data_IF_988632167296
#
_entry.id   IF_988632167296
#
_cell.length_a   1.000
_cell.length_b   1.000
_cell.length_c   1.000
_cell.angle_alpha   90.00
_cell.angle_beta   90.00
_cell.angle_gamma   90.00
#
_symmetry.space_group_name_H-M   'P 1'
#
loop_
_entity.id
_entity.type
_entity.pdbx_description
1 polymer ?
#
# COMPACT_ATOMS: atom_id res chain seq x y z
N UNK A 1 -1.71 -16.78 49.31
CA UNK A 1 -1.84 -16.94 48.21
C UNK A 1 -1.55 -16.20 46.82
N UNK A 2 -1.09 -16.92 45.56
CA UNK A 2 -0.61 -16.37 44.84
C UNK A 2 -1.35 -15.17 44.27
N UNK A 3 -1.21 -14.19 43.91
CA UNK A 3 -1.14 -12.46 43.54
C UNK A 3 -2.21 -12.90 42.32
N UNK A 4 -3.39 -13.43 41.40
CA UNK A 4 -3.36 -13.31 39.97
C UNK A 4 -3.53 -11.87 39.41
N UNK A 5 -2.44 -11.77 38.16
CA UNK A 5 -2.09 -11.01 37.70
C UNK A 5 -3.21 -11.03 36.15
N UNK A 6 -4.08 -10.39 36.59
CA UNK A 6 -4.77 -9.91 34.58
C UNK A 6 -4.51 -8.79 33.86
N UNK A 7 -4.67 -9.13 32.56
CA UNK A 7 -3.73 -8.07 31.40
C UNK A 7 -4.87 -7.50 31.00
N UNK A 8 -4.34 -6.59 30.42
CA UNK A 8 -5.66 -5.32 30.10
C UNK A 8 -6.79 -5.89 28.88
N UNK A 9 -6.34 -7.04 28.29
CA UNK A 9 -7.04 -7.51 27.67
C UNK A 9 -8.47 -8.49 28.44
N UNK A 10 -7.89 -8.69 29.67
CA UNK A 10 -9.04 -9.71 30.36
C UNK A 10 -9.87 -8.70 31.05
N UNK A 11 -9.18 -7.14 31.37
CA UNK A 11 -10.06 -6.10 31.52
C UNK A 11 -10.98 -5.14 30.57
N UNK A 12 -10.52 -5.26 29.18
CA UNK A 12 -11.61 -5.05 28.52
C UNK A 12 -12.32 -5.82 27.99
N UNK A 13 -12.23 -7.41 28.52
CA UNK A 13 -13.06 -7.94 28.28
C UNK A 13 -14.82 -7.99 29.03
N UNK A 14 -13.74 -7.81 30.44
CA UNK A 14 -15.11 -7.51 31.15
C UNK A 14 -16.16 -6.08 31.29
N UNK A 15 -15.10 -5.22 30.62
CA UNK A 15 -15.91 -3.80 30.39
C UNK A 15 -17.20 -4.42 29.56
N UNK A 16 -16.64 -5.00 28.39
CA UNK A 16 -17.69 -5.70 26.82
C UNK A 16 -18.92 -6.47 27.72
N UNK A 17 -18.54 -6.98 28.53
CA UNK A 17 -19.29 -7.81 29.32
C UNK A 17 -20.93 -7.08 30.51
N UNK A 18 -20.07 -5.26 30.47
CA UNK A 18 -20.74 -4.70 30.96
C UNK A 18 -20.22 -4.95 33.13
N UNK A 19 -19.43 -5.50 33.31
CA UNK A 19 -19.29 -5.93 34.69
C UNK A 19 -17.98 -4.81 35.01
N UNK A 20 -17.77 -4.12 33.84
CA UNK A 20 -16.43 -2.51 34.46
C UNK A 20 -17.79 -1.96 33.73
N UNK A 21 -17.47 -0.40 34.41
CA UNK A 21 -18.12 1.03 33.39
C UNK A 21 -16.51 1.30 33.06
N UNK A 22 -16.90 2.29 32.08
CA UNK A 22 -15.72 2.72 30.95
C UNK A 22 -14.91 3.55 32.20
N UNK A 23 -15.62 4.47 33.53
CA UNK A 23 -14.77 4.92 34.26
C UNK A 23 -13.98 4.08 35.53
N UNK A 24 -14.32 2.81 35.52
CA UNK A 24 -13.67 2.18 36.57
C UNK A 24 -12.83 1.63 36.11
N UNK A 25 -13.07 1.09 34.45
CA UNK A 25 -11.50 0.76 33.49
C UNK A 25 -10.60 1.65 33.89
N UNK A 26 -11.13 2.42 33.39
CA UNK A 26 -9.86 4.16 33.72
C UNK A 26 -9.30 3.72 34.83
N UNK A 27 -9.76 4.19 36.17
CA UNK A 27 -8.86 3.99 37.22
C UNK A 27 -8.45 2.86 37.76
N UNK A 28 -8.94 1.72 36.58
CA UNK A 28 -8.08 0.26 37.58
C UNK A 28 -6.67 -0.03 36.36
N UNK A 29 -6.88 0.88 35.18
CA UNK A 29 -5.88 1.17 34.24
C UNK A 29 -4.50 2.19 35.03
N UNK A 30 -5.55 3.55 34.97
CA UNK A 30 -4.26 4.01 35.91
C UNK A 30 -3.63 3.71 37.30
N UNK A 31 -4.23 3.09 38.25
CA UNK A 31 -3.60 2.61 39.26
C UNK A 31 -2.51 1.45 39.12
N UNK A 32 -2.82 0.49 37.97
CA UNK A 32 -2.24 -0.52 37.67
C UNK A 32 -0.92 0.31 36.80
N UNK A 33 -0.96 1.36 36.88
CA UNK A 33 0.20 1.84 35.46
C UNK A 33 0.66 1.25 34.34
N UNK A 34 -0.86 1.07 33.80
CA UNK A 34 -1.23 0.00 32.61
C UNK A 34 -1.89 1.44 31.82
N UNK A 35 -0.94 2.38 31.15
CA UNK A 35 -1.27 3.37 30.40
C UNK A 35 -1.94 2.62 29.28
N UNK A 36 -3.77 2.94 29.71
CA UNK A 36 -4.33 3.07 28.31
C UNK A 36 -3.94 3.70 26.84
N UNK A 37 -3.36 2.70 26.19
CA UNK A 37 -3.83 3.31 24.36
C UNK A 37 -4.43 4.02 24.57
N UNK A 38 -4.43 4.93 24.17
CA UNK A 38 -5.80 6.47 24.03
C UNK A 38 -6.62 5.79 22.79
N UNK A 39 -7.60 5.18 23.61
CA UNK A 39 -8.67 4.73 22.95
C UNK A 39 -8.89 5.20 21.47
N UNK A 40 -8.89 4.76 20.41
CA UNK A 40 -8.79 5.26 19.54
C UNK A 40 -9.92 5.39 18.95
N UNK A 41 -10.29 6.70 18.75
CA UNK A 41 -11.32 7.34 18.67
C UNK A 41 -12.58 6.37 17.35
N UNK A 42 -11.71 5.92 16.21
CA UNK A 42 -12.28 5.33 15.50
C UNK A 42 -12.27 3.85 16.18
N UNK A 43 -13.52 3.13 16.12
CA UNK A 43 -14.05 1.71 16.68
C UNK A 43 -13.52 1.27 15.94
N UNK A 44 -11.82 0.06 16.35
CA UNK A 44 -11.57 -0.81 15.30
C UNK A 44 -12.69 -2.14 15.04
N UNK A 45 -13.84 -2.25 15.19
CA UNK A 45 -14.89 -4.10 15.13
C UNK A 45 -15.97 -3.89 14.09
N UNK A 46 -15.82 -4.51 13.54
CA UNK A 46 -16.59 -4.68 12.46
C UNK A 46 -16.66 -3.68 10.99
N UNK A 47 -17.58 -4.31 10.28
CA UNK A 47 -17.91 -3.57 8.94
C UNK A 47 -19.07 -2.47 9.07
N UNK A 48 -18.18 -1.33 9.94
CA UNK A 48 -19.08 -0.16 10.18
C UNK A 48 -18.82 0.63 8.81
N UNK A 49 -20.49 1.43 8.80
CA UNK A 49 -20.49 2.32 7.81
C UNK A 49 -19.17 3.44 7.29
N UNK A 50 -18.72 3.70 8.93
CA UNK A 50 -18.29 4.98 9.01
C UNK A 50 -16.67 4.78 8.42
N UNK A 51 -16.10 3.13 8.81
CA UNK A 51 -15.00 2.83 8.22
C UNK A 51 -15.43 2.40 6.76
N UNK A 52 -16.34 2.34 6.40
CA UNK A 52 -16.61 2.09 4.90
C UNK A 52 -16.66 3.15 3.82
N UNK A 53 -17.43 4.10 4.47
CA UNK A 53 -17.17 5.55 3.67
C UNK A 53 -15.54 6.19 4.06
N UNK A 54 -14.84 5.98 4.69
CA UNK A 54 -13.56 6.84 4.85
C UNK A 54 -12.56 5.70 3.40
N UNK A 55 -12.71 4.15 3.58
CA UNK A 55 -12.39 3.36 2.97
C UNK A 55 -12.61 4.08 1.21
N UNK A 56 -14.19 4.00 1.08
CA UNK A 56 -14.59 4.67 -0.27
C UNK A 56 -13.92 5.97 -0.53
N UNK A 57 -14.25 6.83 0.77
CA UNK A 57 -13.67 8.28 0.14
C UNK A 57 -12.28 8.72 -0.03
N UNK A 58 -11.42 8.13 0.89
CA UNK A 58 -9.84 7.70 0.26
C UNK A 58 -9.97 7.35 -1.04
N UNK A 59 -10.46 6.02 -0.69
CA UNK A 59 -10.15 5.45 -2.79
C UNK A 59 -10.79 6.45 -3.40
N UNK A 60 -11.85 7.26 -3.58
CA UNK A 60 -11.91 8.30 -4.23
C UNK A 60 -11.26 9.12 -3.89
N UNK A 61 -10.59 9.75 -3.61
CA UNK A 61 -10.13 10.80 -3.57
C UNK A 61 -8.34 10.33 -4.45
N UNK A 62 -8.10 9.10 -3.76
CA UNK A 62 -6.71 8.71 -5.04
C UNK A 62 -7.28 8.57 -6.69
N UNK A 63 -8.29 7.91 -6.53
CA UNK A 63 -8.51 7.96 -7.99
C UNK A 63 -9.17 8.96 -8.41
N UNK A 64 -9.67 9.74 -7.94
CA UNK A 64 -9.88 11.50 -8.12
C UNK A 64 -8.42 11.86 -9.10
N UNK A 65 -7.45 12.62 -8.12
CA UNK A 65 -6.33 12.44 -8.22
C UNK A 65 -5.70 11.84 -9.71
N UNK A 66 -5.76 10.13 -9.25
CA UNK A 66 -4.90 9.87 -10.56
C UNK A 66 -5.72 10.10 -11.88
N UNK A 67 -6.87 10.13 -12.02
CA UNK A 67 -7.60 10.36 -12.97
C UNK A 67 -7.42 12.26 -13.62
N UNK A 68 -7.99 12.96 -12.57
CA UNK A 68 -7.92 13.95 -13.16
C UNK A 68 -6.53 14.74 -13.49
N UNK A 69 -5.33 14.17 -12.66
CA UNK A 69 -4.07 14.60 -13.09
C UNK A 69 -3.08 13.89 -13.89
N UNK A 70 -3.57 12.51 -14.35
CA UNK A 70 -2.92 12.02 -15.66
C UNK A 70 -4.31 12.26 -16.78
N UNK A 71 -5.32 12.65 -16.74
CA UNK A 71 -5.78 13.61 -17.70
C UNK A 71 -5.32 14.53 -18.45
N UNK A 72 -5.54 15.80 -17.31
CA UNK A 72 -4.37 16.93 -17.70
C UNK A 72 -3.09 16.79 -17.37
N UNK A 73 -1.96 15.75 -17.44
CA UNK A 73 -0.63 15.70 -16.98
C UNK A 73 -0.36 16.54 -18.14
N UNK A 74 -0.10 15.97 -19.50
CA UNK A 74 0.18 16.51 -20.76
C UNK A 74 0.33 17.86 -20.96
N UNK A 75 -1.10 18.67 -20.62
CA UNK A 75 -1.11 20.02 -20.64
C UNK A 75 -0.74 20.67 -19.43
N UNK A 76 -0.12 20.53 -18.56
CA UNK A 76 0.13 21.17 -17.41
C UNK A 76 1.65 21.48 -17.79
N UNK A 77 1.95 22.59 -17.48
CA UNK A 77 3.33 22.71 -17.37
C UNK A 77 4.57 22.53 -16.43
N UNK A 78 5.48 21.90 -16.42
CA UNK A 78 6.37 21.81 -15.57
C UNK A 78 6.17 22.30 -14.27
N UNK A 79 6.34 23.31 -13.66
CA UNK A 79 5.98 24.67 -12.58
C UNK A 79 4.77 23.99 -11.80
N UNK A 80 3.82 23.58 -13.21
CA UNK A 80 2.00 23.74 -12.28
C UNK A 80 1.98 22.18 -11.49
N UNK A 81 3.12 21.30 -12.61
CA UNK A 81 3.29 19.83 -11.81
C UNK A 81 3.54 20.12 -11.04
N UNK A 82 4.65 20.44 -10.41
CA UNK A 82 5.68 20.64 -9.06
C UNK A 82 4.64 21.39 -7.87
N UNK A 83 3.87 22.15 -9.02
CA UNK A 83 3.03 22.81 -7.45
C UNK A 83 1.58 21.86 -7.08
N UNK A 84 1.06 21.28 -7.87
CA UNK A 84 -0.22 20.66 -7.68
C UNK A 84 0.45 19.44 -6.99
N UNK A 85 1.87 18.41 -7.30
CA UNK A 85 2.39 17.49 -6.87
C UNK A 85 2.40 17.83 -4.98
N UNK A 86 3.61 18.52 -5.26
CA UNK A 86 4.03 19.39 -4.15
C UNK A 86 2.72 19.14 -3.16
N UNK A 87 1.58 20.14 -3.35
CA UNK A 87 0.16 20.59 -2.63
C UNK A 87 -0.39 19.99 -2.36
N UNK A 88 -0.31 18.29 -2.91
CA UNK A 88 -1.03 17.62 -2.47
C UNK A 88 -0.22 16.65 -1.50
N UNK A 89 1.27 16.70 -1.32
CA UNK A 89 2.10 15.94 -0.80
C UNK A 89 1.97 16.86 0.61
N UNK A 90 2.63 18.09 0.58
CA UNK A 90 2.24 18.79 1.92
C UNK A 90 0.82 18.89 2.51
N UNK A 91 -0.25 19.17 1.73
CA UNK A 91 -1.75 19.27 2.88
C UNK A 91 -2.07 17.95 2.85
N UNK A 92 -2.35 16.99 1.94
CA UNK A 92 -2.70 15.78 2.20
C UNK A 92 -2.02 14.93 3.15
N UNK A 93 -0.67 15.10 3.04
CA UNK A 93 0.28 14.77 3.83
C UNK A 93 0.18 14.89 5.57
N UNK A 94 0.41 16.34 5.59
CA UNK A 94 0.16 17.55 7.00
C UNK A 94 -1.17 17.05 7.39
N UNK A 95 -2.16 17.04 6.86
CA UNK A 95 -3.67 16.33 7.49
C UNK A 95 -3.42 15.00 7.77
N UNK A 96 -2.74 14.20 6.72
CA UNK A 96 -2.77 12.12 7.33
C UNK A 96 -2.01 12.41 8.61
N UNK A 97 -0.79 13.07 9.19
CA UNK A 97 -0.20 13.20 10.33
C UNK A 97 -0.74 13.58 10.93
N UNK A 98 -1.21 14.69 11.02
CA UNK A 98 -2.06 15.63 11.89
C UNK A 98 -3.08 14.74 12.22
N UNK A 99 -4.18 14.06 11.34
CA UNK A 99 -5.56 13.63 12.19
C UNK A 99 -4.92 12.33 12.72
N UNK A 100 -3.68 11.17 12.14
CA UNK A 100 -3.24 10.38 12.82
C UNK A 100 -2.69 10.26 14.22
N UNK A 101 -1.86 11.53 13.99
CA UNK A 101 -1.17 10.74 15.08
C UNK A 101 -1.18 12.13 16.42
N UNK A 102 -1.91 13.34 15.84
CA UNK A 102 -2.18 14.43 16.76
C UNK A 102 -3.61 13.88 17.37
N UNK A 103 -4.69 13.81 16.30
CA UNK A 103 -6.48 13.69 16.69
C UNK A 103 -6.80 12.25 16.68
N UNK A 104 -5.74 11.11 17.11
CA UNK A 104 -6.33 9.53 16.76
C UNK A 104 -6.97 9.24 16.41
N UNK A 105 -7.02 9.55 14.80
CA UNK A 105 -8.15 9.40 13.88
C UNK A 105 -7.00 8.17 12.45
N UNK A 106 -6.89 7.07 13.25
CA UNK A 106 -5.78 6.18 12.88
C UNK A 106 -6.27 5.64 11.10
N UNK A 107 -7.57 5.46 10.67
CA UNK A 107 -8.25 5.31 9.52
C UNK A 107 -7.94 6.28 8.41
N UNK A 108 -8.72 7.04 8.63
CA UNK A 108 -8.72 8.46 8.31
C UNK A 108 -7.30 9.38 7.83
N UNK A 109 -6.42 8.94 8.73
CA UNK A 109 -4.79 9.66 8.60
C UNK A 109 -4.34 8.62 7.78
N UNK A 110 -4.72 7.44 8.45
CA UNK A 110 -3.83 6.25 7.24
C UNK A 110 -4.15 6.46 5.74
N UNK A 111 -5.34 6.32 5.42
CA UNK A 111 -5.84 6.54 4.18
C UNK A 111 -4.88 8.43 3.90
N UNK A 112 -4.95 9.28 3.82
CA UNK A 112 -4.42 10.74 3.64
C UNK A 112 -3.17 10.34 3.26
N UNK A 113 -2.46 9.19 4.64
CA UNK A 113 -1.30 9.42 3.77
C UNK A 113 -0.72 8.24 3.33
N UNK A 114 -1.78 7.36 2.46
CA UNK A 114 -1.90 6.64 1.30
C UNK A 114 -1.43 7.38 0.13
N UNK A 115 -2.66 8.28 -0.03
CA UNK A 115 -2.53 9.14 -0.96
C UNK A 115 -1.48 10.07 -1.52
N UNK A 116 -0.75 10.61 -0.46
CA UNK A 116 0.24 11.17 -0.80
C UNK A 116 1.41 10.71 -0.97
N UNK A 117 1.42 9.44 -0.40
CA UNK A 117 2.58 8.49 -0.59
C UNK A 117 2.63 7.95 -2.33
N UNK A 118 1.43 7.62 -2.48
CA UNK A 118 0.87 7.16 -4.04
C UNK A 118 1.54 8.58 -5.15
N UNK A 119 1.28 10.01 -4.44
CA UNK A 119 1.51 11.43 -5.29
C UNK A 119 3.48 11.36 -5.41
N UNK A 120 4.05 10.62 -4.48
CA UNK A 120 5.70 11.07 -4.04
C UNK A 120 5.97 10.31 -5.56
N UNK A 121 5.76 9.37 -6.28
CA UNK A 121 6.56 9.40 -8.01
C UNK A 121 6.53 10.39 -8.66
N UNK A 122 5.52 11.17 -8.66
CA UNK A 122 4.56 12.17 -9.65
C UNK A 122 5.59 13.26 -9.09
N UNK A 123 5.52 13.59 -8.07
CA UNK A 123 6.72 14.44 -7.50
C UNK A 123 8.02 14.63 -7.86
N UNK A 124 8.80 13.22 -7.37
CA UNK A 124 10.08 13.01 -7.40
C UNK A 124 10.12 13.29 -9.35
N UNK A 125 9.55 12.49 -10.33
CA UNK A 125 9.30 12.43 -12.05
C UNK A 125 9.58 14.40 -11.90
N UNK A 126 8.53 15.22 -11.57
CA UNK A 126 8.61 16.65 -12.08
C UNK A 126 10.04 17.36 -11.41
N UNK A 127 10.33 16.95 -10.25
CA UNK A 127 11.87 17.74 -9.84
C UNK A 127 12.58 17.25 -10.85
N UNK A 128 12.74 16.13 -11.24
CA UNK A 128 13.95 15.56 -12.08
C UNK A 128 14.03 15.91 -13.22
N UNK A 129 12.72 15.95 -14.12
CA UNK A 129 12.87 17.50 -14.98
C UNK A 129 13.17 18.17 -15.22
N UNK A 130 12.67 19.38 -13.48
CA UNK A 130 12.98 20.67 -13.98
C UNK A 130 13.99 20.65 -13.43
N UNK A 131 14.84 19.94 -12.94
CA UNK A 131 16.13 19.76 -13.09
C UNK A 131 17.05 19.52 -14.45
N UNK A 132 16.34 19.51 -15.59
CA UNK A 132 16.77 18.71 -16.67
C UNK A 132 17.92 17.38 -16.60
N UNK A 133 17.48 16.87 -15.56
CA UNK A 133 18.32 15.43 -15.22
C UNK A 133 16.98 14.58 -16.31
N UNK A 134 15.93 14.67 -16.71
CA UNK A 134 15.34 13.80 -17.49
C UNK A 134 16.30 13.70 -19.15
N UNK A 135 15.85 12.91 -19.41
CA UNK A 135 16.78 12.62 -20.88
C UNK A 135 15.85 12.64 -21.80
N UNK A 136 15.63 13.42 -22.29
CA UNK A 136 14.64 14.03 -24.18
C UNK A 136 15.35 12.96 -24.83
N UNK A 137 14.72 12.29 -25.40
CA UNK A 137 15.57 11.30 -26.73
C UNK A 137 16.93 10.35 -26.08
N UNK A 138 16.66 9.91 -24.99
CA UNK A 138 17.88 9.10 -24.43
C UNK A 138 17.96 7.64 -24.95
N UNK A 139 19.00 7.04 -25.08
CA UNK A 139 19.20 5.13 -24.99
C UNK A 139 18.04 4.76 -24.33
N UNK A 140 17.82 3.71 -24.78
CA UNK A 140 17.24 2.54 -23.89
C UNK A 140 17.74 2.22 -21.99
N UNK A 141 18.52 2.31 -22.69
CA UNK A 141 19.79 2.22 -20.81
C UNK A 141 19.47 3.39 -20.08
N UNK A 142 19.78 4.48 -20.67
CA UNK A 142 19.32 5.93 -19.81
C UNK A 142 18.24 6.25 -19.04
N UNK A 143 17.20 5.94 -19.99
CA UNK A 143 15.91 5.56 -19.60
C UNK A 143 15.82 5.15 -18.37
N UNK A 144 15.83 3.86 -18.51
CA UNK A 144 15.88 2.95 -17.35
C UNK A 144 16.36 3.07 -16.44
N UNK A 145 18.37 3.75 -16.14
CA UNK A 145 18.52 4.26 -15.30
C UNK A 145 18.01 5.05 -14.69
N UNK A 146 17.57 6.20 -15.22
CA UNK A 146 16.57 7.33 -14.70
C UNK A 146 15.57 6.73 -13.93
N UNK A 147 14.40 5.91 -14.28
CA UNK A 147 13.13 5.13 -14.26
C UNK A 147 13.90 4.60 -12.45
N UNK A 148 15.10 3.59 -12.89
CA UNK A 148 15.41 3.31 -11.59
C UNK A 148 15.48 4.00 -10.03
N UNK A 149 16.30 5.20 -10.67
CA UNK A 149 16.62 6.14 -9.57
C UNK A 149 15.37 6.34 -8.97
N UNK A 150 14.30 6.88 -9.97
CA UNK A 150 13.25 7.45 -9.35
C UNK A 150 12.35 6.12 -8.73
N UNK A 151 12.34 5.14 -8.94
CA UNK A 151 11.25 3.81 -8.13
C UNK A 151 12.41 3.41 -6.73
N UNK A 152 13.55 3.62 -6.77
CA UNK A 152 14.60 3.57 -5.42
C UNK A 152 13.78 4.30 -4.98
N UNK A 153 14.15 6.54 -5.19
CA UNK A 153 13.53 7.19 -4.31
C UNK A 153 12.32 7.29 -3.85
N UNK A 154 10.98 6.89 -4.79
CA UNK A 154 9.35 6.20 -4.51
C UNK A 154 9.52 4.98 -3.35
N UNK A 155 10.37 4.09 -3.79
CA UNK A 155 10.24 2.81 -3.08
C UNK A 155 11.02 3.41 -1.51
N UNK A 156 11.71 4.29 -1.24
CA UNK A 156 12.74 4.85 -0.01
C UNK A 156 11.22 5.71 1.00
N UNK A 157 10.73 6.49 -0.07
CA UNK A 157 9.31 7.18 0.39
C UNK A 157 8.29 6.03 0.92
N UNK A 158 8.09 5.58 0.22
CA UNK A 158 6.99 4.66 0.52
C UNK A 158 7.42 3.25 1.94
N UNK A 159 8.84 3.03 1.83
CA UNK A 159 8.70 2.47 2.67
C UNK A 159 8.81 3.44 4.03
N UNK A 160 9.57 4.21 3.71
CA UNK A 160 9.66 5.42 5.66
C UNK A 160 7.86 5.90 5.65
N UNK A 161 7.51 5.49 4.89
CA UNK A 161 5.70 6.16 5.25
C UNK A 161 5.26 4.93 6.04
N UNK A 162 5.79 3.43 5.29
CA UNK A 162 5.44 2.52 5.95
C UNK A 162 5.46 2.29 7.55
N UNK A 163 7.04 2.28 7.52
CA UNK A 163 7.19 1.93 9.04
C UNK A 163 6.61 3.35 9.77
N UNK A 164 6.75 4.15 9.90
CA UNK A 164 6.41 5.94 10.39
C UNK A 164 4.38 5.00 10.57
N UNK A 165 3.94 5.17 9.29
CA UNK A 165 2.68 4.78 10.02
C UNK A 165 2.02 3.56 10.29
N UNK A 166 2.85 2.72 10.34
CA UNK A 166 2.23 1.16 9.75
C UNK A 166 1.06 0.84 9.59
N UNK A 167 0.35 1.92 8.17
CA UNK A 167 -0.85 1.67 8.05
C UNK A 167 -0.50 0.70 6.68
N UNK A 168 -1.11 -0.64 6.66
CA UNK A 168 -1.18 -1.94 6.07
C UNK A 168 -1.20 -1.65 4.65
N UNK A 169 -2.37 -0.45 4.08
CA UNK A 169 -2.61 -0.28 2.29
C UNK A 169 -1.18 0.24 1.91
N UNK A 170 -0.22 0.89 2.80
CA UNK A 170 1.24 1.84 2.29
C UNK A 170 1.78 0.38 1.29
N UNK A 171 1.60 -0.71 2.04
CA UNK A 171 2.58 -1.79 1.51
C UNK A 171 1.63 -2.45 0.03
N UNK A 172 0.69 -2.21 -0.49
CA UNK A 172 0.46 -2.21 -2.35
C UNK A 172 1.58 -1.10 -2.62
N UNK A 173 1.73 -0.04 -2.11
CA UNK A 173 2.48 1.34 -3.04
C UNK A 173 4.10 0.53 -3.09
N UNK A 174 4.37 -0.29 -1.84
CA UNK A 174 5.71 -0.98 -1.28
C UNK A 174 5.91 -1.78 -2.71
N UNK A 175 4.92 -2.62 -2.85
CA UNK A 175 4.88 -4.18 -3.77
C UNK A 175 5.34 -3.59 -5.28
N UNK A 176 4.34 -2.47 -5.51
CA UNK A 176 3.91 -1.68 -7.12
C UNK A 176 5.93 -1.18 -7.10
N UNK A 177 6.34 -0.48 -5.97
CA UNK A 177 7.98 0.20 -6.07
C UNK A 177 9.00 -0.80 -6.09
N UNK A 178 8.52 -2.04 -5.71
CA UNK A 178 9.70 -3.30 -5.73
C UNK A 178 9.84 -4.00 -6.86
N UNK A 179 8.33 -3.70 -7.49
CA UNK A 179 8.32 -5.07 -8.50
C UNK A 179 8.67 -3.52 -10.17
N UNK A 180 8.17 -2.76 -9.71
CA UNK A 180 9.40 -2.04 -11.08
C UNK A 180 10.78 -1.85 -10.83
N UNK A 181 11.10 -1.65 -9.62
CA UNK A 181 12.36 -1.66 -9.40
C UNK A 181 13.21 -3.05 -9.97
N UNK A 182 12.71 -4.56 -9.75
CA UNK A 182 13.15 -5.24 -10.27
C UNK A 182 13.15 -5.23 -11.69
N UNK A 183 12.26 -4.75 -12.01
CA UNK A 183 11.48 -4.96 -13.54
C UNK A 183 12.83 -3.74 -14.38
N UNK A 184 13.22 -2.79 -13.79
CA UNK A 184 13.87 -1.69 -14.02
C UNK A 184 15.48 -2.87 -14.13
N UNK A 185 15.88 -2.91 -13.28
CA UNK A 185 17.16 -4.08 -12.77
C UNK A 185 17.39 -4.77 -13.90
N UNK A 186 16.06 -6.04 -14.19
CA UNK A 186 16.45 -7.05 -15.39
C UNK A 186 16.69 -6.25 -16.40
N UNK A 187 15.54 -5.61 -16.81
CA UNK A 187 15.81 -4.77 -18.62
C UNK A 187 17.33 -3.82 -18.54
N UNK A 188 17.98 -3.57 -17.37
CA UNK A 188 19.08 -2.80 -17.39
C UNK A 188 19.97 -4.16 -17.64
N UNK A 189 20.30 -5.50 -17.27
CA UNK A 189 21.02 -6.34 -17.33
C UNK A 189 20.82 -7.29 -18.66
N UNK A 190 19.22 -7.52 -19.05
CA UNK A 190 18.59 -8.65 -19.97
C UNK A 190 19.03 -7.72 -21.48
N UNK A 191 18.41 -6.30 -21.17
CA UNK A 191 18.26 -5.33 -22.53
C UNK A 191 16.41 -5.70 -22.76
N UNK A 192 16.16 -4.91 -23.95
CA UNK A 192 14.41 -4.41 -23.59
C UNK A 192 14.24 -6.23 -24.78
N UNK A 193 13.28 -6.36 -24.02
CA UNK A 193 13.17 -7.63 -24.90
C UNK A 193 11.88 -8.57 -23.86
N UNK A 194 11.22 -9.65 -24.23
CA UNK A 194 10.19 -10.33 -24.06
C UNK A 194 10.11 -10.94 -23.02
N UNK A 195 11.04 -11.24 -21.94
CA UNK A 195 10.36 -11.26 -20.45
C UNK A 195 10.09 -10.96 -19.51
N UNK A 196 9.65 -9.74 -20.09
CA UNK A 196 8.80 -8.45 -18.83
C UNK A 196 7.31 -9.13 -18.58
N UNK A 197 6.80 -9.92 -18.83
CA UNK A 197 5.28 -10.45 -18.23
C UNK A 197 6.04 -11.90 -17.78
N UNK A 198 7.02 -12.68 -17.75
CA UNK A 198 7.40 -13.75 -17.24
C UNK A 198 8.01 -13.54 -15.92
N UNK A 199 8.88 -12.09 -15.84
CA UNK A 199 9.48 -11.34 -14.68
C UNK A 199 8.09 -10.75 -14.08
N UNK A 200 7.21 -10.45 -14.23
CA UNK A 200 5.71 -9.89 -13.56
C UNK A 200 5.60 -10.94 -12.99
N UNK A 201 5.30 -12.23 -13.65
CA UNK A 201 4.65 -13.28 -12.91
C UNK A 201 5.66 -13.41 -12.07
N UNK A 202 6.66 -13.92 -11.87
CA UNK A 202 7.22 -14.41 -11.11
C UNK A 202 6.99 -13.77 -9.73
N UNK A 203 7.98 -12.18 -10.12
CA UNK A 203 7.79 -11.35 -8.78
C UNK A 203 6.38 -11.04 -7.94
N UNK A 204 5.38 -11.09 -8.58
CA UNK A 204 3.98 -11.09 -8.64
C UNK A 204 3.21 -12.44 -7.52
N UNK A 205 4.37 -13.65 -8.13
CA UNK A 205 4.19 -14.56 -7.15
C UNK A 205 5.08 -15.09 -6.47
N UNK A 206 6.18 -14.20 -5.95
CA UNK A 206 7.00 -13.80 -5.12
C UNK A 206 6.26 -13.19 -3.53
N UNK A 207 5.22 -12.33 -4.46
CA UNK A 207 4.33 -11.40 -3.09
C UNK A 207 3.50 -12.24 -2.65
N UNK A 208 2.64 -13.10 -3.29
CA UNK A 208 2.23 -14.09 -2.98
C UNK A 208 2.63 -15.27 -1.71
N UNK A 209 3.64 -15.45 -2.09
CA UNK A 209 4.49 -16.58 -1.14
C UNK A 209 5.04 -15.67 -0.23
N UNK A 210 5.30 -14.24 -0.11
CA UNK A 210 5.83 -13.43 0.92
C UNK A 210 4.28 -13.45 1.69
N UNK A 211 3.59 -13.09 1.21
CA UNK A 211 2.37 -12.20 1.83
C UNK A 211 2.12 -13.42 2.80
N UNK A 212 1.79 -15.09 2.21
CA UNK A 212 1.78 -15.84 3.23
C UNK A 212 2.52 -16.50 4.31
N UNK A 213 3.98 -16.09 3.92
CA UNK A 213 5.20 -16.07 5.01
C UNK A 213 4.66 -14.93 6.06
N UNK A 214 4.23 -13.88 6.05
CA UNK A 214 4.01 -12.78 6.59
C UNK A 214 2.33 -13.20 7.50
N UNK A 215 1.44 -13.59 6.75
CA UNK A 215 0.50 -14.50 7.71
C UNK A 215 0.56 -15.43 8.54
N UNK A 216 1.70 -16.30 8.55
CA UNK A 216 2.04 -17.36 9.33
C UNK A 216 2.75 -16.58 10.44
N UNK A 217 3.63 -15.61 10.02
CA UNK A 217 3.76 -14.67 11.53
C UNK A 217 3.23 -13.97 12.32
N UNK A 218 1.60 -13.91 11.42
CA UNK A 218 0.88 -12.69 12.76
C UNK A 218 0.52 -11.59 12.02
N UNK A 219 1.18 -11.22 10.76
CA UNK A 219 1.73 -9.84 10.36
C UNK A 219 0.17 -10.01 9.27
N UNK A 220 -0.63 -10.09 9.65
CA UNK A 220 -1.76 -10.71 8.48
C UNK A 220 -2.44 -9.02 7.96
N UNK A 221 -2.46 -7.95 8.59
CA UNK A 221 -2.61 -7.28 8.03
C UNK A 221 -2.27 -6.20 6.62
N UNK A 222 -0.56 -6.43 6.69
CA UNK A 222 0.59 -6.38 5.39
C UNK A 222 0.43 -7.41 4.26
N UNK A 223 -0.16 -8.45 5.03
CA UNK A 223 -0.12 -9.45 4.32
C UNK A 223 -0.75 -9.69 3.34
N UNK A 224 -1.92 -9.20 3.62
CA UNK A 224 -3.15 -9.15 2.89
C UNK A 224 -3.23 -8.35 1.68
N UNK A 225 -2.03 -6.87 1.45
CA UNK A 225 -2.48 -6.53 0.82
C UNK A 225 -1.15 -6.23 -0.18
N UNK A 226 -0.17 -7.64 0.17
CA UNK A 226 1.06 -8.13 -0.72
C UNK A 226 0.24 -9.31 -1.62
N UNK A 227 -0.31 -10.46 -0.74
CA UNK A 227 -1.03 -10.97 -1.96
C UNK A 227 -2.40 -10.56 -2.76
N UNK A 228 -2.84 -9.58 -2.41
CA UNK A 228 -3.94 -8.67 -3.39
C UNK A 228 -2.93 -8.02 -4.49
N UNK A 229 -1.99 -7.64 -4.16
CA UNK A 229 -0.96 -6.87 -5.24
C UNK A 229 -0.35 -8.22 -5.85
N UNK A 230 0.11 -9.05 -5.45
CA UNK A 230 0.51 -10.27 -6.24
C UNK A 230 -0.09 -10.91 -7.20
N UNK A 231 -1.83 -11.44 -6.34
CA UNK A 231 -2.79 -11.79 -7.26
C UNK A 231 -3.30 -11.20 -8.78
N UNK A 232 -3.37 -10.28 -8.14
CA UNK A 232 -3.82 -8.96 -9.56
C UNK A 232 -2.52 -8.88 -10.51
N UNK A 233 -1.37 -8.92 -9.94
CA UNK A 233 -0.29 -8.67 -11.23
C UNK A 233 -0.01 -10.20 -12.06
N UNK A 234 -0.52 -11.03 -11.16
CA UNK A 234 -0.16 -12.61 -11.69
C UNK A 234 -1.29 -12.67 -12.73
N UNK A 235 -2.37 -12.44 -12.60
CA UNK A 235 -3.66 -12.21 -13.09
C UNK A 235 -3.65 -11.48 -14.95
N UNK A 236 -2.82 -10.80 -14.61
CA UNK A 236 -2.65 -9.70 -15.88
C UNK A 236 -1.15 -10.35 -16.70
N UNK A 237 -0.49 -10.42 -16.06
CA UNK A 237 0.44 -11.14 -16.49
C UNK A 237 0.04 -12.65 -17.25
N UNK A 238 -0.39 -13.34 -16.88
CA UNK A 238 -1.04 -14.97 -17.41
C UNK A 238 -2.00 -14.32 -18.24
N UNK A 239 -2.83 -13.82 -18.20
CA UNK A 239 -3.58 -13.42 -19.31
C UNK A 239 -2.84 -12.69 -20.46
N UNK A 240 -2.20 -11.31 -20.55
CA UNK A 240 -1.33 -11.26 -21.45
C UNK A 240 -0.31 -12.30 -22.09
N UNK A 241 0.15 -13.22 -21.16
CA UNK A 241 0.98 -14.31 -21.61
C UNK A 241 0.16 -14.95 -22.91
N UNK A 242 -1.25 -15.45 -22.07
CA UNK A 242 -2.07 -16.64 -22.81
C UNK A 242 -2.34 -16.16 -24.41
N UNK A 243 -2.84 -14.24 -24.28
CA UNK A 243 -2.70 -13.87 -25.79
C UNK A 243 -2.09 -14.02 -26.80
N UNK A 244 -0.75 -13.74 -26.14
CA UNK A 244 0.76 -13.56 -26.82
C UNK A 244 1.27 -14.90 -27.34
N UNK A 245 1.08 -15.91 -26.44
CA UNK A 245 1.58 -16.99 -26.92
C UNK A 245 0.38 -18.38 -27.60
N UNK A 246 0.57 -18.95 -28.15
CA UNK A 246 0.17 -20.29 -28.86
C UNK A 246 -0.14 -21.16 -28.38
N UNK A 247 0.86 -21.27 -26.95
CA UNK A 247 0.82 -22.55 -26.31
C UNK A 247 -0.19 -22.56 -25.49
N UNK A 248 -0.46 -23.91 -25.30
CA UNK A 248 -1.78 -24.28 -24.63
C UNK A 248 -1.86 -24.53 -22.98
N UNK A 249 -0.12 -24.41 -22.41
CA UNK A 249 0.40 -24.28 -21.12
C UNK A 249 0.12 -22.78 -20.51
N UNK A 250 0.04 -21.48 -20.85
CA UNK A 250 -0.60 -21.02 -20.23
C UNK A 250 -1.96 -20.38 -20.06
N UNK A 251 -2.52 -21.44 -21.16
CA UNK A 251 -3.87 -21.43 -20.80
C UNK A 251 -4.17 -22.52 -19.73
N UNK A 252 -3.57 -23.29 -19.77
CA UNK A 252 -4.14 -24.23 -18.45
C UNK A 252 -3.48 -23.74 -17.17
N UNK A 253 -2.76 -22.81 -17.28
CA UNK A 253 -2.12 -22.72 -15.80
C UNK A 253 -2.96 -21.44 -15.42
N UNK A 254 -3.65 -20.71 -16.44
CA UNK A 254 -4.38 -19.92 -15.94
C UNK A 254 -5.55 -20.27 -15.75
N UNK A 255 -6.35 -21.37 -16.51
CA UNK A 255 -7.30 -21.89 -15.84
C UNK A 255 -7.26 -22.61 -14.83
N UNK A 256 -6.21 -22.98 -14.18
CA UNK A 256 -5.88 -23.62 -13.06
C UNK A 256 -5.50 -22.51 -12.03
N UNK A 257 -5.58 -21.08 -11.50
CA UNK A 257 -5.45 -20.09 -11.33
C UNK A 257 -6.74 -19.71 -10.61
N UNK A 258 -7.82 -19.61 -11.74
CA UNK A 258 -8.87 -19.00 -11.59
C UNK A 258 -9.45 -19.93 -10.58
N UNK A 259 -9.86 -21.29 -10.95
CA UNK A 259 -10.27 -22.86 -10.41
C UNK A 259 -9.91 -22.46 -9.15
N UNK A 260 -8.57 -22.52 -8.68
CA UNK A 260 -8.07 -22.00 -6.94
C UNK A 260 -8.78 -20.62 -6.41
N UNK A 261 -9.03 -19.84 -7.73
CA UNK A 261 -9.90 -18.71 -6.56
C UNK A 261 -11.12 -19.18 -6.82
N UNK A 262 -12.00 -19.33 -7.64
CA UNK A 262 -13.09 -19.85 -7.49
C UNK A 262 -13.12 -21.09 -6.15
N UNK A 263 -12.45 -22.18 -6.17
CA UNK A 263 -12.31 -22.70 -4.72
C UNK A 263 -12.34 -22.04 -3.96
N UNK A 264 -11.20 -21.28 -3.49
CA UNK A 264 -11.50 -20.38 -2.59
C UNK A 264 -12.21 -19.38 -1.95
N UNK A 265 -13.22 -19.06 -3.12
CA UNK A 265 -14.23 -18.06 -2.51
C UNK A 265 -15.29 -18.96 -2.63
N UNK A 266 -15.76 -20.07 -2.50
CA UNK A 266 -16.77 -20.98 -2.24
C UNK A 266 -16.56 -21.50 -1.05
N UNK A 267 -15.60 -21.20 -0.17
CA UNK A 267 -15.51 -21.36 1.12
C UNK A 267 -15.65 -19.73 2.17
#
# INVERSE_FOLDING_TARGET
MPKKTFAIEDLRRWQQRGLLSDEQLRFILAEEGLEAEPQAKERKVGLNLVTVAYYFGGLLAFFSFTFFVGMNWGDLTDWARLSVTLGAILVIGALGVWLRFMRGYSVAGGLLLFVATAVLPLFIFTVVKLLGVWPDGASFYQLRFVLLYLCLGSLAGSLAMLILSRFSLISLIVAAFVHLTVLDIAQIIKGAGDSVMELTAGTCGGFILLGIVLTLWGRKPHAFWLKLYGLVGLQIAFTTLFFDSDSVFFGLLFLFVYLIMIGLSLR
#
